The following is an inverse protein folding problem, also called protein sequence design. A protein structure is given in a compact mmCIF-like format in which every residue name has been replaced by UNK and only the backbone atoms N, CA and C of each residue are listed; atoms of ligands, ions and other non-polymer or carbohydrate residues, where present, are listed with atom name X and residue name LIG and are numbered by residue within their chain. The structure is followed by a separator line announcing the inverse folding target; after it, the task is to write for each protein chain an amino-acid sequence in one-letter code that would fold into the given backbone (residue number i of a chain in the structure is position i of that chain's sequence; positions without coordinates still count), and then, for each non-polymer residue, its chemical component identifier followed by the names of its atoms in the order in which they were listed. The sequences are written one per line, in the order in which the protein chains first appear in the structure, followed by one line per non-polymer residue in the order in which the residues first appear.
data_IF_908083461140
#
_entry.id   IF_908083461140
#
_cell.length_a   1.000
_cell.length_b   1.000
_cell.length_c   1.000
_cell.angle_alpha   90.00
_cell.angle_beta   90.00
_cell.angle_gamma   90.00
#
_symmetry.space_group_name_H-M   'P 1'
#
loop_
_entity.id
_entity.type
_entity.pdbx_description
1 polymer ?
#
# COMPACT_ATOMS: atom_id res chain seq x y z
N UNK A 1 -7.84 17.07 8.38
CA UNK A 1 -7.29 17.71 7.12
C UNK A 1 -6.11 17.46 6.94
N UNK A 2 -5.23 16.31 6.66
CA UNK A 2 -3.98 16.15 6.74
C UNK A 2 -3.70 16.87 5.39
N UNK A 3 -2.28 17.39 5.46
CA UNK A 3 -1.69 17.61 4.21
C UNK A 3 -1.08 16.71 3.19
N UNK A 4 -1.43 17.00 2.02
CA UNK A 4 -0.58 15.78 1.21
C UNK A 4 0.62 15.57 1.31
N UNK A 5 1.29 14.94 0.45
CA UNK A 5 2.76 14.86 0.50
C UNK A 5 3.01 14.66 -0.90
N UNK A 6 3.92 16.20 -0.96
CA UNK A 6 4.35 16.34 -2.34
C UNK A 6 5.68 16.26 -2.38
N UNK A 7 5.92 15.05 -3.70
CA UNK A 7 7.83 15.03 -3.70
C UNK A 7 7.96 14.64 -5.72
N UNK A 8 8.83 15.23 -5.79
CA UNK A 8 9.05 14.57 -6.93
C UNK A 8 9.60 13.53 -7.08
N UNK A 9 9.92 12.70 -8.55
CA UNK A 9 9.75 11.24 -9.10
C UNK A 9 11.15 11.50 -8.43
N UNK A 10 12.11 11.97 -8.48
CA UNK A 10 13.67 11.71 -8.31
C UNK A 10 13.71 11.69 -7.12
N UNK A 11 13.26 12.38 -6.42
CA UNK A 11 12.70 12.38 -4.77
C UNK A 11 12.47 11.22 -4.29
N UNK A 12 11.11 10.59 -4.62
CA UNK A 12 10.89 9.08 -4.27
C UNK A 12 11.78 8.12 -5.02
N UNK A 13 12.29 7.97 -5.98
CA UNK A 13 13.32 7.13 -6.38
C UNK A 13 14.32 7.07 -5.89
N UNK A 14 15.04 8.20 -4.97
CA UNK A 14 16.02 8.61 -4.05
C UNK A 14 15.91 7.60 -2.78
N UNK A 15 14.52 7.93 -2.38
CA UNK A 15 13.95 7.47 -0.76
C UNK A 15 13.44 6.02 -1.11
N UNK A 16 13.05 5.41 -1.79
CA UNK A 16 12.25 4.14 -1.86
C UNK A 16 12.96 3.05 -2.85
N UNK A 17 13.29 1.59 -2.20
CA UNK A 17 13.51 0.75 -3.10
C UNK A 17 12.74 0.86 -4.75
N UNK A 18 14.01 0.49 -5.55
CA UNK A 18 13.17 0.14 -7.12
C UNK A 18 11.70 -0.31 -7.25
N UNK A 19 11.78 -1.45 -6.22
CA UNK A 19 10.39 -2.00 -6.24
C UNK A 19 8.89 -1.40 -5.06
N UNK A 20 9.57 -1.03 -4.08
CA UNK A 20 8.42 0.06 -3.80
C UNK A 20 8.11 1.05 -4.13
N UNK A 21 9.12 1.58 -5.16
CA UNK A 21 8.97 3.09 -6.11
C UNK A 21 7.59 2.50 -7.57
N UNK A 22 7.93 1.47 -7.68
CA UNK A 22 6.99 1.01 -8.86
C UNK A 22 5.82 0.71 -8.48
N UNK A 23 5.65 -0.67 -7.16
CA UNK A 23 4.56 -0.75 -6.27
C UNK A 23 3.82 0.62 -6.02
N UNK A 24 4.27 1.52 -5.09
CA UNK A 24 3.73 2.69 -4.31
C UNK A 24 3.18 3.96 -5.14
N UNK A 25 4.08 3.96 -6.52
CA UNK A 25 4.31 5.21 -7.52
C UNK A 25 3.92 4.82 -8.58
N UNK A 26 3.42 3.69 -9.46
CA UNK A 26 3.44 3.83 -10.52
C UNK A 26 2.34 2.60 -10.63
N UNK A 27 1.18 2.41 -9.73
CA UNK A 27 0.77 1.36 -9.20
C UNK A 27 0.84 0.26 -9.62
N UNK A 28 2.06 -0.14 -9.76
CA UNK A 28 2.64 -1.83 -9.94
C UNK A 28 2.29 -2.82 -8.70
N UNK A 29 1.86 -3.87 -8.69
CA UNK A 29 2.21 -5.27 -8.09
C UNK A 29 3.82 -6.24 -7.87
N UNK A 30 3.65 -5.94 -6.84
CA UNK A 30 5.33 -6.85 -6.74
C UNK A 30 4.57 -8.43 -6.85
N UNK A 31 5.51 -9.08 -7.13
CA UNK A 31 4.85 -10.97 -7.65
C UNK A 31 4.31 -11.20 -6.05
N UNK A 32 3.40 -12.62 -6.59
CA UNK A 32 2.88 -13.07 -5.43
C UNK A 32 3.97 -14.00 -4.62
N UNK A 33 3.82 -14.09 -3.20
CA UNK A 33 4.89 -14.82 -2.09
C UNK A 33 6.40 -14.23 -2.33
N UNK A 34 6.33 -13.40 -2.43
CA UNK A 34 8.04 -12.25 -2.28
C UNK A 34 8.24 -11.53 -1.60
N UNK A 35 6.90 -10.84 -1.08
CA UNK A 35 6.90 -9.55 -0.59
C UNK A 35 7.70 -9.69 1.18
N UNK A 36 8.43 -8.72 1.60
CA UNK A 36 8.77 -8.89 2.73
C UNK A 36 7.65 -9.61 3.67
N UNK A 37 6.45 -8.94 3.59
CA UNK A 37 5.42 -9.12 4.91
C UNK A 37 3.87 -9.93 4.26
N UNK A 38 4.41 -11.18 3.02
CA UNK A 38 3.05 -11.77 3.23
C UNK A 38 3.31 -12.79 3.98
N UNK A 39 4.58 -13.35 4.66
CA UNK A 39 4.24 -14.42 5.74
C UNK A 39 4.51 -13.31 7.17
N UNK A 40 4.34 -12.59 7.54
CA UNK A 40 4.66 -11.80 8.52
C UNK A 40 3.83 -11.92 9.54
N UNK A 41 3.81 -12.26 10.93
CA UNK A 41 2.72 -13.06 12.30
C UNK A 41 3.81 -11.98 13.57
N UNK A 42 4.29 -10.86 13.07
CA UNK A 42 4.87 -10.05 14.27
C UNK A 42 3.71 -9.05 14.57
N UNK A 43 3.27 -8.77 16.21
CA UNK A 43 2.30 -7.88 16.47
C UNK A 43 3.23 -6.52 15.88
N UNK A 44 2.42 -5.68 15.25
CA UNK A 44 2.84 -4.38 15.20
C UNK A 44 2.06 -3.61 14.36
N UNK A 45 1.93 -2.28 13.60
CA UNK A 45 1.19 -1.83 12.59
C UNK A 45 2.38 -1.68 11.52
N UNK A 46 1.19 -1.46 10.28
CA UNK A 46 1.72 -1.22 8.67
C UNK A 46 1.50 -0.11 8.90
N UNK A 47 2.31 -0.01 8.44
CA UNK A 47 2.81 1.83 7.80
C UNK A 47 3.17 2.11 6.40
N UNK A 48 2.62 3.41 6.12
CA UNK A 48 2.56 3.68 4.57
C UNK A 48 4.35 4.10 4.34
N UNK A 49 4.53 3.32 3.62
CA UNK A 49 6.28 3.46 3.04
C UNK A 49 6.51 4.82 2.25
N UNK A 50 5.93 5.61 1.93
CA UNK A 50 5.75 7.06 1.36
C UNK A 50 5.92 8.28 2.80
N UNK A 51 5.04 8.04 3.54
CA UNK A 51 4.67 8.95 4.14
C UNK A 51 4.71 8.88 6.15
N UNK A 52 4.90 7.21 6.15
CA UNK A 52 4.64 7.00 7.51
C UNK A 52 3.23 6.38 8.34
N UNK A 53 2.18 7.38 7.87
CA UNK A 53 0.80 7.17 8.45
C UNK A 53 0.37 5.97 8.50
N UNK A 54 0.03 5.34 9.78
CA UNK A 54 -0.55 4.01 10.40
C UNK A 54 -1.56 3.49 9.18
N UNK A 55 -1.71 2.31 8.34
CA UNK A 55 -2.72 2.07 7.78
C UNK A 55 -3.60 0.51 8.02
N UNK A 56 -3.05 -0.28 8.52
CA UNK A 56 -3.16 -1.10 9.38
C UNK A 56 -2.91 -1.82 10.00
N UNK A 57 -3.18 -2.81 11.05
CA UNK A 57 -2.63 -3.25 12.13
C UNK A 57 -2.44 -4.80 12.35
N UNK A 58 -1.65 -5.57 12.60
CA UNK A 58 -1.36 -6.81 12.51
C UNK A 58 -2.75 -7.67 13.17
N UNK A 59 -3.00 -7.55 14.32
CA UNK A 59 -4.81 -8.01 14.86
C UNK A 59 -5.69 -8.10 13.79
N UNK A 60 -5.74 -7.76 12.96
CA UNK A 60 -6.75 -7.46 11.73
C UNK A 60 -6.00 -8.59 10.49
N UNK A 61 -4.69 -9.09 10.60
CA UNK A 61 -4.32 -9.32 9.56
C UNK A 61 -4.56 -10.87 9.51
N UNK A 62 -5.13 -11.88 8.58
CA UNK A 62 -5.01 -13.17 8.04
C UNK A 62 -4.26 -13.78 7.08
N UNK A 63 -4.41 -14.86 7.02
CA UNK A 63 -3.98 -15.98 6.27
C UNK A 63 -5.16 -15.91 4.70
N UNK A 64 -4.76 -15.28 4.12
CA UNK A 64 -5.54 -15.41 2.44
C UNK A 64 -5.39 -16.70 1.77
N UNK A 65 -4.46 -17.02 1.33
CA UNK A 65 -3.58 -17.64 0.54
C UNK A 65 -3.31 -17.02 -0.74
N UNK A 66 -3.43 -15.81 -0.52
CA UNK A 66 -3.34 -14.56 -2.02
C UNK A 66 -2.09 -14.84 -2.36
N UNK A 67 -0.83 -15.12 -1.65
CA UNK A 67 0.00 -14.28 -1.96
C UNK A 67 0.84 -12.54 -1.64
N UNK A 68 -0.02 -12.00 -1.02
CA UNK A 68 -0.16 -10.70 -0.48
C UNK A 68 -0.57 -10.38 0.83
N UNK A 69 -0.14 -9.74 1.69
CA UNK A 69 -0.67 -9.33 3.06
C UNK A 69 -2.23 -9.26 2.99
N UNK A 70 -2.48 -9.64 3.61
CA UNK A 70 -4.17 -10.01 3.68
C UNK A 70 -4.70 -9.10 5.06
N UNK A 71 -5.74 -8.45 4.78
CA UNK A 71 -6.17 -7.61 5.92
C UNK A 71 -7.69 -7.57 5.98
N UNK A 72 -8.56 -7.87 7.29
CA UNK A 72 -9.85 -7.47 7.23
C UNK A 72 -10.55 -6.35 7.17
N UNK A 73 -9.60 -5.41 7.23
CA UNK A 73 -9.97 -4.01 8.01
C UNK A 73 -8.97 -2.63 8.03
N UNK A 74 -8.87 -1.30 7.53
CA UNK A 74 -8.28 -0.72 7.49
C UNK A 74 -8.03 -0.22 9.21
N UNK A 75 -7.13 0.40 9.84
CA UNK A 75 -6.92 1.28 11.30
C UNK A 75 -6.62 2.52 11.00
N UNK A 76 -7.42 2.91 9.75
CA UNK A 76 -6.56 4.36 9.53
C UNK A 76 -8.10 5.27 8.43
N UNK A 77 -8.40 6.62 8.72
CA UNK A 77 -9.57 6.84 7.90
C UNK A 77 -8.40 7.17 6.10
N UNK A 78 -7.02 7.27 6.63
CA UNK A 78 -6.42 7.50 5.19
C UNK A 78 -5.90 6.48 4.37
N UNK A 79 -6.65 5.42 4.84
CA UNK A 79 -7.18 4.14 3.75
C UNK A 79 -8.51 4.58 3.05
N UNK A 80 -8.39 4.56 1.14
CA UNK A 80 -8.94 5.01 0.44
C UNK A 80 -9.23 4.52 -0.34
N UNK A 81 -10.13 4.69 -1.13
CA UNK A 81 -10.46 3.77 -2.26
C UNK A 81 -10.96 4.10 -3.42
N UNK A 82 -10.55 3.73 -4.83
CA UNK A 82 -11.01 3.95 -6.60
C UNK A 82 -11.04 3.33 -6.92
N UNK A 83 -11.83 3.69 -7.96
CA UNK A 83 -12.50 2.39 -9.05
C UNK A 83 -11.27 2.18 -9.64
N UNK A 84 -10.94 1.05 -10.13
CA UNK A 84 -10.01 0.46 -11.45
C UNK A 84 -10.28 -0.37 -12.31
N UNK A 85 -10.63 -0.08 -13.61
CA UNK A 85 -10.86 -0.41 -14.69
C UNK A 85 -9.97 -1.27 -15.71
N UNK A 86 -8.88 -1.36 -14.92
CA UNK A 86 -7.73 -1.80 -16.24
C UNK A 86 -7.64 -3.23 -16.23
N UNK A 87 -6.82 -4.25 -17.29
CA UNK A 87 -7.27 -4.87 -17.62
C UNK A 87 -7.97 -5.47 -17.84
N UNK A 88 -9.10 -4.72 -18.12
CA UNK A 88 -10.95 -5.03 -18.74
C UNK A 88 -11.46 -6.07 -17.37
N UNK A 89 -11.15 -5.92 -16.12
CA UNK A 89 -11.33 -6.14 -15.04
C UNK A 89 -12.07 -4.81 -14.10
N UNK A 90 -13.21 -4.98 -13.29
CA UNK A 90 -13.63 -3.73 -12.74
C UNK A 90 -12.98 -4.34 -11.31
N UNK A 91 -11.99 -3.38 -10.16
CA UNK A 91 -12.24 -3.75 -8.69
C UNK A 91 -11.79 -1.94 -8.40
N UNK A 92 -11.76 -2.66 -6.99
CA UNK A 92 -11.41 -1.41 -5.80
C UNK A 92 -10.05 -1.79 -5.64
N UNK A 93 -8.91 -0.66 -6.16
CA UNK A 93 -8.08 -0.52 -5.74
C UNK A 93 -8.35 0.29 -3.98
N UNK A 94 -7.08 0.15 -3.36
CA UNK A 94 -7.02 0.91 -1.72
C UNK A 94 -5.69 1.29 -2.37
N UNK A 95 -5.75 2.70 -1.84
CA UNK A 95 -4.35 3.48 -1.44
C UNK A 95 -4.27 4.37 -0.44
N UNK A 96 -3.65 5.54 -0.17
CA UNK A 96 -3.05 6.30 0.82
C UNK A 96 -3.31 7.23 0.38
N UNK A 97 -4.80 7.99 1.25
CA UNK A 97 -5.20 9.29 0.68
C UNK A 97 -3.86 10.67 0.90
N UNK A 98 -2.65 10.41 1.76
CA UNK A 98 -2.06 11.57 1.94
C UNK A 98 -1.13 11.16 0.52
N UNK A 99 -0.88 10.37 -0.44
CA UNK A 99 0.12 9.93 -1.39
C UNK A 99 -0.14 9.75 -2.63
N UNK A 100 -1.34 9.34 -2.74
CA UNK A 100 -2.12 9.11 -4.24
C UNK A 100 -1.71 9.86 -4.69
N UNK A 101 -0.98 9.83 -6.36
CA UNK A 101 -0.96 10.43 -7.54
C UNK A 101 -2.17 11.12 -7.79
N UNK A 102 -2.73 12.53 -8.11
CA UNK A 102 -3.49 13.55 -8.86
C UNK A 102 -3.15 12.75 -9.89
#
# INVERSE_FOLDING_TARGET
MSDKVVKSDEEWKSLLSPESYYVARQEGTERAFTGKYWDNHANGGYHCICCGSPLFHSRDKFESGSGWPSFTKPNSELVAEKEDLSLMMQRTEVHCENVMPT
#
